data_IF_135984631659
#
_entry.id   IF_135984631659
#
_cell.length_a   1.000
_cell.length_b   1.000
_cell.length_c   1.000
_cell.angle_alpha   90.00
_cell.angle_beta   90.00
_cell.angle_gamma   90.00
#
_symmetry.space_group_name_H-M   'P 1'
#
loop_
_entity.id
_entity.type
_entity.pdbx_description
1 polymer ?
#
# COMPACT_ATOMS: atom_id res chain seq x y z
N UNK A 1 19.71 15.43 -25.37
CA UNK A 1 19.07 15.47 -24.03
C UNK A 1 17.95 13.98 -24.44
N UNK A 2 18.01 13.11 -23.72
CA UNK A 2 16.02 12.46 -23.66
C UNK A 2 15.29 13.15 -22.76
N UNK A 3 14.56 13.57 -23.06
CA UNK A 3 13.35 15.09 -22.52
C UNK A 3 12.54 13.68 -21.46
N UNK A 4 12.86 14.59 -20.17
CA UNK A 4 12.52 14.60 -18.51
C UNK A 4 10.99 14.40 -18.74
N UNK A 5 10.80 13.25 -18.02
CA UNK A 5 9.45 12.43 -18.34
C UNK A 5 8.36 13.55 -17.58
N UNK A 6 7.41 13.89 -17.35
CA UNK A 6 6.52 14.21 -16.61
C UNK A 6 5.33 13.86 -16.04
N UNK A 7 5.20 13.62 -15.12
CA UNK A 7 4.20 13.32 -14.14
C UNK A 7 2.91 13.93 -13.39
N UNK A 8 2.48 13.74 -13.84
CA UNK A 8 1.13 14.34 -13.41
C UNK A 8 0.50 13.78 -11.93
N UNK A 9 0.76 13.81 -10.72
CA UNK A 9 0.61 13.10 -9.12
C UNK A 9 -0.15 14.01 -9.06
N UNK A 10 -1.70 12.92 -8.17
CA UNK A 10 -2.76 12.94 -7.56
C UNK A 10 -1.93 12.23 -6.07
N UNK A 11 -1.34 12.69 -4.74
CA UNK A 11 -1.04 11.88 -3.75
C UNK A 11 -2.49 11.46 -3.24
N UNK A 12 -1.87 10.47 -1.81
CA UNK A 12 -3.18 9.81 -0.85
C UNK A 12 -3.62 10.99 -0.43
N UNK A 13 -2.77 12.21 0.04
CA UNK A 13 -3.07 13.03 1.13
C UNK A 13 -1.77 14.03 1.18
N UNK A 14 -2.16 15.20 1.64
CA UNK A 14 -0.86 16.20 1.88
C UNK A 14 0.59 15.78 3.17
N UNK A 15 -0.02 14.59 3.35
CA UNK A 15 1.39 13.98 4.18
C UNK A 15 2.69 14.43 3.82
N UNK A 16 3.91 14.13 4.95
CA UNK A 16 5.12 13.92 4.10
C UNK A 16 5.57 12.63 3.43
N UNK A 17 4.78 11.58 3.95
CA UNK A 17 4.94 10.07 3.76
C UNK A 17 4.11 9.57 2.28
N UNK A 18 3.57 10.16 2.13
CA UNK A 18 2.90 9.99 0.46
C UNK A 18 2.85 11.28 -0.43
N UNK A 19 2.81 12.36 -0.10
CA UNK A 19 3.30 13.19 -1.06
C UNK A 19 4.89 13.83 -1.13
N UNK A 20 5.01 14.01 -0.05
CA UNK A 20 6.80 14.30 0.06
C UNK A 20 7.95 13.14 -0.41
N UNK A 21 7.52 12.30 -0.40
CA UNK A 21 8.07 11.19 -0.58
C UNK A 21 8.00 10.31 -2.10
N UNK A 22 7.08 10.40 -2.41
CA UNK A 22 6.68 10.77 -4.03
C UNK A 22 7.93 11.68 -4.57
N UNK A 23 7.64 12.59 -4.11
CA UNK A 23 8.50 14.16 -5.02
C UNK A 23 10.02 13.49 -4.84
N UNK A 24 10.32 13.05 -3.82
CA UNK A 24 11.54 13.01 -3.43
C UNK A 24 12.36 11.94 -4.01
N UNK A 25 11.44 10.98 -4.74
CA UNK A 25 11.62 10.01 -4.96
C UNK A 25 11.56 10.15 -6.59
N UNK A 26 10.73 10.75 -7.26
CA UNK A 26 10.43 10.92 -8.49
C UNK A 26 12.01 12.42 -8.81
N UNK A 27 12.06 12.73 -8.15
CA UNK A 27 13.54 13.86 -8.43
C UNK A 27 14.29 12.76 -8.19
N UNK A 28 15.02 11.75 -7.73
CA UNK A 28 16.14 11.20 -7.89
C UNK A 28 15.85 10.42 -8.40
N UNK A 29 14.35 9.92 -9.25
CA UNK A 29 14.54 9.14 -10.63
C UNK A 29 14.98 10.28 -11.85
N UNK A 30 15.06 11.19 -11.26
CA UNK A 30 15.57 12.66 -12.68
C UNK A 30 13.89 12.91 -13.42
N UNK A 31 12.77 12.36 -12.78
CA UNK A 31 11.48 12.96 -13.66
C UNK A 31 10.58 14.04 -12.76
N UNK A 32 10.20 14.88 -14.06
CA UNK A 32 9.63 15.95 -13.57
C UNK A 32 7.78 15.65 -12.86
N UNK A 33 7.62 16.28 -11.54
CA UNK A 33 6.38 16.08 -11.23
C UNK A 33 5.57 17.60 -10.81
N UNK A 34 4.43 17.73 -11.81
CA UNK A 34 3.28 18.39 -11.45
C UNK A 34 2.24 17.78 -10.12
N UNK A 35 2.14 18.39 -9.58
CA UNK A 35 1.24 17.80 -8.29
C UNK A 35 0.63 19.11 -8.11
N UNK A 36 -1.02 19.19 -7.62
CA UNK A 36 -1.94 20.28 -7.14
C UNK A 36 -1.46 20.62 -6.04
N UNK A 37 -1.36 21.97 -5.80
CA UNK A 37 -1.56 22.46 -4.69
C UNK A 37 -2.32 21.83 -3.56
N UNK A 38 -1.55 22.29 -2.46
CA UNK A 38 -2.04 21.13 -1.10
C UNK A 38 -3.41 21.82 -0.52
N UNK A 39 -3.69 22.81 -1.06
CA UNK A 39 -4.99 23.84 -0.26
C UNK A 39 -6.47 22.74 -1.37
N UNK A 40 -6.02 22.23 -2.17
CA UNK A 40 -6.94 21.41 -3.25
C UNK A 40 -7.07 19.92 -2.30
N UNK A 41 -5.63 19.18 -1.50
CA UNK A 41 -6.01 18.44 -1.10
C UNK A 41 -6.66 17.99 0.17
N UNK A 42 -7.42 16.91 0.39
CA UNK A 42 -8.15 17.18 1.98
C UNK A 42 -6.79 16.59 3.20
N UNK A 43 -7.56 17.02 4.56
CA UNK A 43 -6.73 17.25 5.57
C UNK A 43 -7.32 16.22 6.51
N UNK A 44 -6.86 14.92 6.65
CA UNK A 44 -7.58 14.06 7.45
C UNK A 44 -9.44 13.76 7.30
N UNK A 45 -10.07 14.19 8.23
CA UNK A 45 -11.32 13.94 7.91
C UNK A 45 -12.27 15.20 7.23
N UNK A 46 -11.16 16.01 6.45
CA UNK A 46 -11.92 17.36 5.65
C UNK A 46 -11.24 16.47 4.27
N UNK A 47 -12.50 16.63 3.43
CA UNK A 47 -12.16 16.46 2.10
C UNK A 47 -11.79 17.57 1.45
N UNK A 48 -11.08 17.13 0.05
CA UNK A 48 -10.41 17.77 -0.65
C UNK A 48 -11.45 18.35 -1.76
N UNK A 49 -11.01 19.36 -3.02
CA UNK A 49 -11.70 19.89 -4.04
C UNK A 49 -12.00 18.77 -5.03
N UNK A 50 -12.65 17.53 -5.26
CA UNK A 50 -12.64 16.68 -6.38
C UNK A 50 -12.88 17.49 -6.98
N UNK A 51 -13.84 18.11 -7.52
CA UNK A 51 -14.38 18.44 -9.30
C UNK A 51 -12.80 19.60 -9.57
N UNK A 52 -12.26 20.27 -8.78
CA UNK A 52 -11.01 21.56 -8.83
C UNK A 52 -9.94 20.11 -9.07
N UNK A 53 -9.51 18.88 -8.66
CA UNK A 53 -8.54 18.13 -8.74
C UNK A 53 -8.56 17.34 -10.25
N UNK A 54 -10.10 17.14 -10.56
CA UNK A 54 -10.39 17.33 -12.26
C UNK A 54 -10.17 17.92 -12.98
N UNK A 55 -10.59 19.47 -12.36
CA UNK A 55 -10.30 20.02 -13.39
C UNK A 55 -8.67 20.45 -13.53
N UNK A 56 -7.74 20.64 -12.44
CA UNK A 56 -6.36 20.16 -12.28
C UNK A 56 -5.69 19.31 -13.34
N UNK A 57 -6.10 18.51 -13.54
CA UNK A 57 -5.50 16.65 -14.10
C UNK A 57 -6.13 17.51 -15.63
N UNK A 58 -7.07 18.13 -16.04
CA UNK A 58 -7.29 18.47 -16.99
C UNK A 58 -6.65 19.85 -18.03
N UNK A 59 -6.01 20.45 -16.95
CA UNK A 59 -5.47 22.01 -17.23
C UNK A 59 -3.81 21.77 -16.97
N UNK A 60 -3.33 21.62 -15.38
CA UNK A 60 -1.69 22.25 -15.16
C UNK A 60 -1.24 20.18 -15.76
N UNK A 61 -2.21 19.43 -15.54
CA UNK A 61 -1.85 17.75 -15.62
C UNK A 61 -1.87 17.86 -16.79
N UNK A 62 -2.53 18.04 -17.83
CA UNK A 62 -2.80 17.69 -19.16
C UNK A 62 -1.64 17.58 -19.93
N UNK A 63 -0.15 18.00 -19.99
CA UNK A 63 0.46 17.81 -20.75
C UNK A 63 1.70 16.81 -20.19
N UNK A 64 1.14 15.64 -19.14
CA UNK A 64 1.85 14.83 -18.28
C UNK A 64 2.29 13.74 -19.50
N UNK A 65 3.01 12.79 -19.26
CA UNK A 65 3.38 11.35 -20.48
C UNK A 65 2.96 10.73 -19.24
N UNK A 66 2.96 10.89 -17.81
CA UNK A 66 2.58 9.79 -16.71
C UNK A 66 1.15 10.71 -15.92
N UNK A 67 0.23 10.06 -15.45
CA UNK A 67 -0.58 10.36 -14.64
C UNK A 67 -0.52 9.15 -13.39
N UNK A 68 -0.16 9.33 -12.39
CA UNK A 68 -0.04 8.79 -10.94
C UNK A 68 -1.06 9.34 -9.96
N UNK A 69 -2.13 8.73 -9.95
CA UNK A 69 -3.38 9.18 -8.88
C UNK A 69 -3.77 8.23 -7.53
N UNK A 70 -3.98 8.49 -6.61
CA UNK A 70 -5.06 7.95 -5.73
C UNK A 70 -6.25 8.24 -6.12
N UNK A 71 -7.09 6.74 -6.43
CA UNK A 71 -8.49 6.94 -6.40
C UNK A 71 -9.61 7.30 -5.37
N UNK A 72 -8.64 7.19 -4.16
CA UNK A 72 -9.61 7.69 -2.80
C UNK A 72 -9.40 9.89 -3.04
N UNK A 73 -8.36 10.33 -3.38
CA UNK A 73 -8.41 11.37 -3.36
C UNK A 73 -9.23 11.92 -4.81
N UNK A 74 -9.05 11.14 -5.72
CA UNK A 74 -10.29 11.86 -7.21
C UNK A 74 -11.44 11.63 -6.83
N UNK A 75 -11.95 10.64 -5.99
CA UNK A 75 -13.29 9.79 -5.82
C UNK A 75 -14.01 10.41 -4.83
N UNK A 76 -13.45 10.52 -3.52
CA UNK A 76 -13.91 10.85 -2.11
C UNK A 76 -13.11 12.38 -1.57
N UNK A 77 -12.12 12.51 -2.37
CA UNK A 77 -11.76 13.79 -1.71
C UNK A 77 -10.30 13.55 -1.25
N UNK A 78 -10.29 11.96 -0.32
CA UNK A 78 -8.88 11.71 0.57
C UNK A 78 -9.26 10.18 1.00
N UNK A 79 -8.26 9.75 1.66
CA UNK A 79 -8.40 8.21 2.56
C UNK A 79 -9.66 8.58 3.33
N UNK A 80 -9.41 9.20 4.64
CA UNK A 80 -10.70 9.15 5.56
C UNK A 80 -11.86 9.89 4.73
N UNK A 81 -11.83 10.49 4.35
CA UNK A 81 -13.36 10.75 3.72
C UNK A 81 -13.58 10.04 2.72
N UNK A 82 -12.93 8.70 2.15
CA UNK A 82 -13.70 7.72 1.67
C UNK A 82 -14.04 6.57 2.57
N UNK A 83 -13.70 6.47 4.22
CA UNK A 83 -14.34 5.90 5.10
C UNK A 83 -15.33 6.49 5.51
N UNK A 84 -15.47 8.19 6.01
CA UNK A 84 -16.29 8.37 6.81
C UNK A 84 -17.79 9.22 5.82
N UNK A 85 -17.30 9.18 4.51
CA UNK A 85 -18.43 10.24 3.54
C UNK A 85 -19.56 9.10 3.76
N UNK A 86 -20.14 9.81 2.70
CA UNK A 86 -22.32 9.69 2.85
C UNK A 86 -22.33 9.33 1.02
N UNK A 87 -21.14 9.86 0.44
CA UNK A 87 -21.41 10.04 -1.06
C UNK A 87 -22.54 9.15 -1.97
N UNK A 88 -23.30 9.29 -2.56
CA UNK A 88 -23.79 8.04 -3.07
C UNK A 88 -23.64 7.25 -4.22
N UNK A 89 -23.54 6.26 -4.43
CA UNK A 89 -22.70 5.27 -4.86
C UNK A 89 -23.13 5.53 -7.02
N UNK A 90 -23.75 6.25 -7.40
CA UNK A 90 -23.99 7.16 -8.66
C UNK A 90 -22.77 7.73 -8.63
N UNK A 91 -23.00 8.62 -7.77
CA UNK A 91 -22.06 9.91 -7.80
C UNK A 91 -20.59 9.81 -7.43
N UNK A 92 -20.40 8.42 -6.67
CA UNK A 92 -19.01 7.79 -6.70
C UNK A 92 -18.63 7.01 -8.13
N UNK A 93 -19.42 6.41 -8.77
CA UNK A 93 -19.16 5.74 -10.36
C UNK A 93 -18.80 6.66 -11.00
N UNK A 94 -19.82 7.57 -11.17
CA UNK A 94 -19.58 8.98 -12.12
C UNK A 94 -18.23 9.44 -12.12
N UNK A 95 -17.24 9.68 -10.69
CA UNK A 95 -16.44 10.09 -10.78
C UNK A 95 -15.47 9.37 -10.80
N UNK A 96 -15.78 7.45 -10.61
CA UNK A 96 -14.58 6.72 -11.28
C UNK A 96 -14.55 6.49 -12.42
N UNK A 97 -15.56 7.12 -13.30
CA UNK A 97 -15.84 6.96 -14.66
C UNK A 97 -15.11 8.03 -15.54
N UNK A 98 -14.66 8.64 -14.81
CA UNK A 98 -14.03 10.03 -15.25
C UNK A 98 -12.30 9.77 -15.65
N UNK A 99 -11.87 8.87 -15.08
CA UNK A 99 -10.57 8.06 -15.44
C UNK A 99 -10.83 7.82 -16.85
N UNK A 100 -12.01 6.70 -17.06
CA UNK A 100 -11.91 6.31 -18.76
C UNK A 100 -12.10 7.92 -19.73
N UNK A 101 -12.59 8.40 -19.29
CA UNK A 101 -12.72 10.23 -19.95
C UNK A 101 -11.07 10.88 -19.70
N UNK A 102 -10.75 10.82 -19.21
CA UNK A 102 -8.82 11.40 -18.99
C UNK A 102 -8.45 9.98 -20.20
N UNK A 103 -8.42 9.22 -20.37
CA UNK A 103 -7.59 8.16 -20.93
C UNK A 103 -8.65 8.47 -22.90
N UNK A 104 -9.37 8.64 -22.91
CA UNK A 104 -10.08 9.38 -24.43
C UNK A 104 -9.38 10.83 -24.79
N UNK A 105 -9.08 11.46 -23.72
CA UNK A 105 -8.64 13.10 -23.96
C UNK A 105 -7.25 13.03 -24.25
N UNK A 106 -6.15 11.50 -23.80
CA UNK A 106 -5.00 11.99 -23.80
C UNK A 106 -4.66 10.28 -24.31
N UNK A 107 -4.79 9.68 -25.29
CA UNK A 107 -4.58 8.16 -25.53
C UNK A 107 -3.33 7.59 -25.18
N UNK A 108 -2.04 8.85 -25.43
CA UNK A 108 -0.57 8.48 -25.04
C UNK A 108 0.01 8.58 -23.67
N UNK A 109 -1.00 9.00 -22.92
CA UNK A 109 -0.56 9.42 -21.56
C UNK A 109 -0.64 8.50 -20.52
N UNK A 110 0.07 7.69 -20.25
CA UNK A 110 0.20 5.96 -18.72
C UNK A 110 -0.26 6.60 -17.78
N UNK A 111 -1.47 5.90 -17.68
CA UNK A 111 -2.79 6.23 -16.47
C UNK A 111 -2.31 4.88 -15.51
N UNK A 112 -1.81 5.58 -14.24
CA UNK A 112 -1.41 4.46 -12.81
C UNK A 112 -2.24 5.27 -11.90
N UNK A 113 -3.42 4.15 -10.71
CA UNK A 113 -4.22 4.24 -10.17
C UNK A 113 -3.44 3.72 -8.85
N UNK A 114 -3.52 3.94 -7.64
CA UNK A 114 -3.39 3.54 -6.65
C UNK A 114 -5.18 3.32 -6.11
N UNK A 115 -5.47 2.58 -5.26
CA UNK A 115 -6.44 2.28 -4.70
C UNK A 115 -6.71 1.79 -3.66
N UNK A 116 -7.32 1.75 -2.53
CA UNK A 116 -7.40 1.16 -1.13
C UNK A 116 -8.93 0.28 -0.79
N UNK A 117 -8.97 -0.70 0.01
CA UNK A 117 -10.35 -1.03 0.26
C UNK A 117 -10.67 -0.41 1.72
N UNK A 118 -11.31 -0.67 2.07
CA UNK A 118 -12.15 0.11 3.49
C UNK A 118 -11.22 -0.61 4.63
N UNK A 119 -9.95 0.31 5.51
CA UNK A 119 -9.67 -0.68 6.25
C UNK A 119 -10.74 -1.45 7.63
N UNK A 120 -10.03 -1.89 8.80
CA UNK A 120 -10.60 -2.43 9.61
C UNK A 120 -10.19 -2.60 11.03
N UNK A 121 -9.86 -1.14 11.65
CA UNK A 121 -9.31 -1.00 12.90
C UNK A 121 -10.20 -1.98 14.53
N UNK A 122 -8.89 -2.78 14.90
CA UNK A 122 -9.61 -3.49 15.93
C UNK A 122 -9.87 -2.76 17.15
N UNK A 123 -9.19 -1.48 17.31
CA UNK A 123 -8.55 -0.55 18.50
C UNK A 123 -10.40 0.06 18.21
N UNK A 124 -11.22 1.03 19.84
CA UNK A 124 -12.01 1.44 19.94
C UNK A 124 -11.81 3.06 19.31
N UNK A 125 -11.02 3.34 18.58
CA UNK A 125 -10.85 4.84 18.23
C UNK A 125 -11.49 5.01 17.07
N UNK A 126 -12.04 6.67 16.73
CA UNK A 126 -12.99 7.05 15.97
C UNK A 126 -12.39 8.81 14.84
N UNK A 127 -10.82 8.69 15.01
CA UNK A 127 -9.92 9.73 14.62
C UNK A 127 -9.92 9.49 13.01
N UNK A 128 -10.01 8.19 12.42
CA UNK A 128 -9.99 7.81 10.52
C UNK A 128 -11.31 7.64 11.04
N UNK A 129 -12.29 7.07 11.69
CA UNK A 129 -13.57 6.81 11.50
C UNK A 129 -15.01 6.80 11.43
N UNK A 130 -16.02 7.01 11.13
CA UNK A 130 -17.46 7.07 11.74
C UNK A 130 -17.06 7.22 13.56
N UNK A 131 -18.12 7.96 13.81
CA UNK A 131 -17.87 8.30 15.03
C UNK A 131 -18.00 7.44 16.05
N UNK A 132 -19.34 6.84 15.55
CA UNK A 132 -19.79 5.40 16.05
C UNK A 132 -18.31 4.24 16.94
N UNK A 133 -17.38 4.32 15.50
CA UNK A 133 -16.45 3.66 16.15
C UNK A 133 -15.53 3.38 17.73
N UNK A 134 -15.52 4.67 18.14
CA UNK A 134 -15.12 4.63 19.64
C UNK A 134 -15.93 3.75 20.18
N UNK A 135 -17.12 3.75 19.90
CA UNK A 135 -18.26 2.57 20.63
C UNK A 135 -18.46 1.35 20.47
N UNK A 136 -18.48 1.20 19.40
CA UNK A 136 -18.54 -0.48 18.75
C UNK A 136 -17.53 -0.89 17.64
N UNK A 137 -16.69 0.04 17.35
CA UNK A 137 -15.11 -0.52 17.02
C UNK A 137 -15.08 -2.02 17.27
N UNK A 138 -14.37 -2.53 18.58
CA UNK A 138 -14.08 -3.86 18.68
C UNK A 138 -15.14 -4.66 18.48
N UNK A 139 -17.01 -4.20 18.63
CA UNK A 139 -17.55 -5.35 18.24
C UNK A 139 -17.84 -5.77 16.89
N UNK A 140 -17.70 -4.26 16.13
CA UNK A 140 -18.18 -4.06 14.28
C UNK A 140 -16.62 -5.74 13.80
N UNK A 141 -15.26 -5.09 14.54
CA UNK A 141 -14.15 -5.98 14.21
C UNK A 141 -14.52 -7.34 14.31
N UNK A 142 -15.17 -7.70 15.92
CA UNK A 142 -14.95 -9.12 16.21
C UNK A 142 -16.28 -9.68 15.49
N UNK A 143 -17.02 -9.16 15.02
CA UNK A 143 -18.21 -9.87 13.63
C UNK A 143 -17.38 -9.81 12.47
N UNK A 144 -17.16 -8.87 12.31
CA UNK A 144 -15.94 -8.80 10.76
C UNK A 144 -15.20 -10.22 10.69
N UNK A 145 -14.30 -10.02 11.40
CA UNK A 145 -13.20 -11.07 11.87
C UNK A 145 -13.92 -12.21 11.60
N UNK A 146 -14.91 -13.06 12.49
CA UNK A 146 -15.07 -14.35 13.05
C UNK A 146 -16.30 -14.74 12.21
N UNK A 147 -17.02 -13.94 11.15
CA UNK A 147 -18.19 -14.33 10.65
C UNK A 147 -17.33 -14.34 9.08
N UNK A 148 -16.21 -14.24 8.90
CA UNK A 148 -15.06 -14.42 7.81
C UNK A 148 -14.93 -15.74 8.10
N UNK A 149 -13.70 -15.74 9.08
CA UNK A 149 -13.31 -17.22 9.32
C UNK A 149 -14.01 -18.54 9.38
N UNK A 150 -15.83 -18.27 9.94
CA UNK A 150 -16.83 -19.27 10.19
C UNK A 150 -16.90 -19.74 8.71
N UNK A 151 -16.53 -18.78 7.79
CA UNK A 151 -17.23 -18.63 6.35
C UNK A 151 -15.56 -19.58 5.14
N UNK A 152 -14.64 -19.35 6.16
CA UNK A 152 -13.49 -19.97 5.39
C UNK A 152 -13.00 -21.37 5.81
N UNK A 153 -13.48 -21.38 7.64
CA UNK A 153 -12.74 -22.26 8.32
C UNK A 153 -14.50 -23.83 8.63
N UNK A 154 -15.46 -22.98 8.29
CA UNK A 154 -16.60 -23.49 8.75
C UNK A 154 -16.40 -23.90 10.88
N UNK A 155 -15.58 -23.30 11.28
CA UNK A 155 -15.46 -23.24 12.58
C UNK A 155 -16.67 -22.98 13.45
N UNK A 156 -17.75 -23.74 14.26
CA UNK A 156 -18.48 -23.03 15.00
C UNK A 156 -18.40 -22.31 15.98
N UNK A 157 -17.89 -22.33 16.64
CA UNK A 157 -16.87 -21.28 17.79
C UNK A 157 -17.21 -19.46 17.24
N UNK A 158 -16.66 -19.69 15.92
CA UNK A 158 -16.60 -18.32 14.93
C UNK A 158 -17.92 -18.00 14.36
N UNK A 159 -18.81 -19.04 14.21
CA UNK A 159 -20.32 -18.39 14.26
C UNK A 159 -20.96 -17.92 15.21
N UNK A 160 -20.60 -18.52 16.11
CA UNK A 160 -21.16 -17.96 17.78
C UNK A 160 -21.05 -17.17 17.99
N UNK A 161 -19.91 -16.49 18.00
CA UNK A 161 -19.05 -14.96 18.41
C UNK A 161 -18.93 -14.04 17.22
N UNK A 162 -19.49 -14.30 16.08
CA UNK A 162 -20.29 -13.51 14.92
C UNK A 162 -21.57 -13.07 15.27
N UNK A 163 -21.79 -13.67 15.60
CA UNK A 163 -23.82 -13.63 15.92
C UNK A 163 -23.87 -12.64 17.44
N UNK A 164 -22.75 -13.25 18.01
CA UNK A 164 -23.16 -12.18 19.38
C UNK A 164 -22.44 -10.54 19.14
N UNK A 165 -21.32 -10.61 18.20
CA UNK A 165 -21.02 -9.34 18.06
C UNK A 165 -21.75 -8.74 17.82
N UNK A 166 -22.42 -9.13 16.15
CA UNK A 166 -24.05 -8.55 15.44
C UNK A 166 -24.96 -7.85 16.26
N UNK A 167 -25.49 -9.32 17.39
CA UNK A 167 -26.21 -8.57 18.18
C UNK A 167 -25.82 -7.78 19.27
N UNK A 168 -24.84 -7.42 19.51
CA UNK A 168 -24.17 -5.95 20.50
C UNK A 168 -24.17 -4.91 19.53
N UNK A 169 -24.43 -4.56 18.31
CA UNK A 169 -24.09 -3.23 17.80
C UNK A 169 -25.53 -2.52 16.98
N UNK A 170 -26.02 -1.81 17.17
CA UNK A 170 -27.40 -1.06 16.83
C UNK A 170 -27.41 -1.81 15.21
N UNK A 171 -28.36 -1.85 15.06
CA UNK A 171 -28.75 -2.53 13.71
C UNK A 171 -28.42 -1.06 12.56
N UNK A 172 -29.21 0.02 12.96
CA UNK A 172 -28.31 1.21 11.83
C UNK A 172 -27.33 1.54 11.68
N UNK A 173 -26.25 1.17 13.10
CA UNK A 173 -24.72 1.21 12.61
C UNK A 173 -24.21 -0.22 11.78
N UNK A 174 -24.47 -1.33 12.17
CA UNK A 174 -24.41 -2.17 11.19
C UNK A 174 -24.81 -2.39 9.82
N UNK A 175 -25.94 -1.37 9.56
CA UNK A 175 -26.37 -1.59 8.11
C UNK A 175 -25.46 -0.36 7.39
N UNK A 176 -24.99 0.79 8.14
CA UNK A 176 -24.09 1.93 7.30
C UNK A 176 -22.51 1.46 7.21
N UNK A 177 -22.04 0.81 8.10
CA UNK A 177 -20.87 -0.47 7.68
C UNK A 177 -20.90 -1.07 6.44
N UNK A 178 -22.01 -1.57 6.89
CA UNK A 178 -22.02 -2.57 5.49
C UNK A 178 -22.08 -1.54 4.16
N UNK A 179 -22.87 -0.98 4.38
CA UNK A 179 -23.34 0.18 3.13
C UNK A 179 -22.13 0.89 2.70
N UNK A 180 -21.15 1.58 3.31
CA UNK A 180 -19.93 2.15 3.31
C UNK A 180 -19.03 0.80 2.36
N UNK A 181 -19.03 -0.59 3.55
CA UNK A 181 -17.87 -1.52 2.35
C UNK A 181 -18.80 -1.74 1.03
N UNK A 182 -19.94 -2.14 0.43
CA UNK A 182 -20.48 -2.05 -0.35
C UNK A 182 -20.20 -1.02 -1.45
N UNK A 183 -20.21 0.32 -1.55
CA UNK A 183 -20.30 1.52 -2.01
C UNK A 183 -18.50 0.92 -2.09
N UNK A 184 -17.51 1.38 -1.98
CA UNK A 184 -16.45 1.37 -2.16
C UNK A 184 -15.93 -0.27 -2.83
N UNK A 185 -16.05 -1.70 -2.12
CA UNK A 185 -16.47 -2.62 -3.18
C UNK A 185 -16.96 -2.76 -4.85
N UNK A 186 -17.66 -2.35 -4.83
CA UNK A 186 -18.25 -1.57 -6.21
C UNK A 186 -17.55 -0.45 -6.95
N UNK A 187 -17.22 0.60 -6.11
CA UNK A 187 -16.18 0.97 -7.31
C UNK A 187 -14.44 0.74 -7.37
N UNK A 188 -14.11 0.18 -6.60
CA UNK A 188 -12.98 -0.83 -7.07
C UNK A 188 -12.80 -2.12 -8.37
N UNK A 189 -14.24 -2.47 -8.29
CA UNK A 189 -14.84 -3.47 -9.14
C UNK A 189 -14.95 -2.44 -10.42
N UNK A 190 -15.44 -1.52 -10.84
CA UNK A 190 -15.80 -0.55 -11.72
C UNK A 190 -13.58 0.09 -12.33
N UNK A 191 -13.37 0.21 -10.84
CA UNK A 191 -11.62 0.19 -11.81
C UNK A 191 -10.97 -0.88 -12.13
N UNK A 192 -11.01 -2.11 -11.59
CA UNK A 192 -10.88 -3.20 -12.29
C UNK A 192 -11.45 -3.73 -13.73
N UNK A 193 -12.76 -3.17 -14.08
CA UNK A 193 -13.20 -3.35 -15.24
C UNK A 193 -12.88 -1.94 -16.45
N UNK A 194 -11.90 -0.78 -15.89
CA UNK A 194 -11.54 0.17 -16.76
C UNK A 194 -9.80 -0.58 -16.62
N UNK A 195 -9.54 -1.13 -15.91
CA UNK A 195 -8.23 -1.81 -16.05
C UNK A 195 -8.25 -3.02 -17.26
N UNK A 196 -9.40 -3.70 -17.13
CA UNK A 196 -9.52 -5.09 -18.44
C UNK A 196 -9.89 -4.05 -19.53
N UNK A 197 -10.32 -3.15 -19.84
CA UNK A 197 -10.43 -2.57 -20.87
C UNK A 197 -9.90 -1.78 -21.65
N UNK A 198 -8.50 -1.49 -20.63
CA UNK A 198 -7.32 -0.89 -21.26
C UNK A 198 -7.54 0.97 -21.16
N UNK A 199 -8.44 1.00 -20.38
CA UNK A 199 -8.44 2.46 -19.50
C UNK A 199 -7.68 2.87 -18.93
N UNK A 200 -7.17 2.08 -17.82
CA UNK A 200 -6.30 2.26 -16.68
C UNK A 200 -4.50 1.50 -17.07
N UNK A 201 -3.64 1.53 -17.27
CA UNK A 201 -2.69 1.30 -17.61
C UNK A 201 -1.94 -0.08 -16.72
N UNK A 202 -2.33 0.77 -14.91
CA UNK A 202 -1.95 -0.28 -14.24
C UNK A 202 -2.65 0.02 -12.64
N UNK A 203 -3.23 -0.77 -12.09
CA UNK A 203 -3.98 -0.58 -10.57
C UNK A 203 -3.56 -1.32 -9.64
N UNK A 204 -2.82 -0.63 -8.40
CA UNK A 204 -2.52 -1.44 -7.27
C UNK A 204 -3.96 -1.21 -6.35
N UNK A 205 -4.81 -2.03 -6.09
CA UNK A 205 -5.94 -2.11 -5.04
C UNK A 205 -4.96 -2.61 -3.42
N UNK A 206 -4.51 -1.84 -2.76
CA UNK A 206 -3.79 -2.28 -1.30
C UNK A 206 -5.05 -2.59 -0.45
N UNK A 207 -4.68 -3.16 0.61
CA UNK A 207 -5.15 -3.13 1.73
C UNK A 207 -4.30 -2.24 2.62
N UNK A 208 -5.36 -1.51 3.40
CA UNK A 208 -5.34 -0.95 4.55
C UNK A 208 -5.92 -1.72 5.77
N UNK A 209 -5.29 -1.55 7.02
CA UNK A 209 -5.26 -2.14 8.04
C UNK A 209 -6.14 -3.80 8.48
N UNK A 210 -5.97 -4.45 8.41
CA UNK A 210 -6.40 -5.80 7.98
C UNK A 210 -6.00 -6.90 9.66
N UNK A 211 -7.00 -7.67 9.22
CA UNK A 211 -6.17 -9.25 10.11
C UNK A 211 -6.23 -10.29 9.14
N UNK A 212 -6.27 -11.49 9.48
CA UNK A 212 -5.99 -12.56 8.64
C UNK A 212 -7.82 -13.23 8.53
N UNK A 213 -8.38 -12.86 9.15
CA UNK A 213 -9.73 -12.77 8.66
C UNK A 213 -10.45 -11.64 8.49
N UNK A 214 -11.65 -10.99 7.40
CA UNK A 214 -12.34 -10.13 7.95
C UNK A 214 -12.91 -10.05 7.03
N UNK A 215 -14.18 -8.75 7.02
CA UNK A 215 -14.75 -8.72 5.69
C UNK A 215 -13.89 -7.62 4.50
N UNK A 216 -12.29 -6.91 4.92
CA UNK A 216 -11.72 -6.55 4.63
C UNK A 216 -10.67 -7.97 3.54
N UNK A 217 -10.54 -9.07 4.25
CA UNK A 217 -10.01 -10.22 3.17
C UNK A 217 -11.21 -10.46 2.47
N UNK A 218 -12.80 -10.54 2.33
CA UNK A 218 -13.25 -10.57 1.66
C UNK A 218 -13.53 -10.00 0.84
N UNK A 219 -13.53 -8.34 1.10
CA UNK A 219 -13.03 -8.17 -0.65
C UNK A 219 -12.26 -7.65 -1.27
N UNK A 220 -10.94 -7.64 -0.59
CA UNK A 220 -9.93 -8.35 -1.32
C UNK A 220 -10.11 -9.52 -2.37
N UNK A 221 -10.57 -10.48 -1.50
CA UNK A 221 -10.77 -11.44 -2.46
C UNK A 221 -12.15 -11.68 -3.77
N UNK A 222 -12.65 -11.09 -3.14
CA UNK A 222 -13.69 -10.61 -4.42
C UNK A 222 -12.79 -9.47 -5.58
N UNK A 223 -12.44 -9.06 -5.19
CA UNK A 223 -11.53 -8.17 -6.30
C UNK A 223 -10.46 -8.83 -7.15
N UNK A 224 -9.53 -9.96 -6.23
CA UNK A 224 -9.02 -11.31 -6.79
C UNK A 224 -9.83 -12.08 -7.51
N UNK A 225 -10.67 -11.98 -7.09
CA UNK A 225 -11.54 -12.96 -8.45
C UNK A 225 -12.04 -12.16 -9.13
N UNK A 226 -12.60 -11.14 -9.50
CA UNK A 226 -13.27 -9.77 -10.54
C UNK A 226 -11.65 -9.70 -11.78
N UNK A 227 -10.54 -10.03 -11.58
CA UNK A 227 -9.51 -9.24 -12.05
C UNK A 227 -9.05 -10.66 -12.52
N UNK A 228 -9.21 -11.85 -12.10
CA UNK A 228 -9.07 -13.23 -13.01
C UNK A 228 -10.43 -13.36 -13.90
N UNK A 229 -11.29 -13.11 -13.70
CA UNK A 229 -12.60 -13.52 -14.14
C UNK A 229 -12.76 -12.68 -15.45
N UNK A 230 -12.24 -11.29 -15.23
CA UNK A 230 -12.53 -10.21 -16.64
C UNK A 230 -10.76 -10.03 -17.26
N UNK A 231 -9.87 -11.15 -16.91
CA UNK A 231 -8.70 -11.06 -17.65
C UNK A 231 -7.67 -10.01 -17.28
N UNK A 232 -8.00 -9.29 -16.39
CA UNK A 232 -7.24 -7.76 -15.80
C UNK A 232 -5.76 -8.12 -15.13
N UNK A 233 -5.27 -8.91 -15.16
CA UNK A 233 -4.08 -9.58 -14.45
C UNK A 233 -2.81 -8.78 -15.18
N UNK A 234 -2.73 -8.30 -16.18
CA UNK A 234 -1.83 -7.42 -16.91
C UNK A 234 -1.50 -6.23 -16.36
N UNK A 235 -2.75 -5.65 -16.01
CA UNK A 235 -2.65 -4.15 -15.36
C UNK A 235 -3.58 -4.06 -14.40
N UNK A 236 -4.02 -5.27 -13.38
CA UNK A 236 -4.93 -5.08 -12.15
C UNK A 236 -4.07 -5.68 -11.24
N UNK A 237 -4.01 -5.36 -9.89
CA UNK A 237 -3.71 -6.41 -8.47
C UNK A 237 -3.76 -6.38 -7.56
N UNK A 238 -4.21 -7.13 -6.83
CA UNK A 238 -4.40 -7.05 -4.97
C UNK A 238 -2.87 -6.80 -4.62
N UNK A 239 -2.97 -5.79 -3.32
CA UNK A 239 -1.83 -5.92 -2.89
C UNK A 239 -1.95 -5.62 -1.37
N UNK A 240 -0.87 -5.17 -0.62
CA UNK A 240 -1.12 -4.84 0.72
C UNK A 240 -0.05 -3.43 1.07
N UNK A 241 -0.55 -2.44 2.06
CA UNK A 241 0.17 -1.42 2.20
C UNK A 241 -1.47 -0.49 1.43
N UNK A 242 -1.28 1.25 1.58
CA UNK A 242 -2.00 2.12 1.19
C UNK A 242 -1.28 3.32 1.23
N UNK A 243 -0.07 3.54 1.65
CA UNK A 243 0.68 5.14 2.04
C UNK A 243 1.36 4.98 1.03
N UNK A 244 2.01 3.75 0.25
CA UNK A 244 3.17 3.61 -0.69
C UNK A 244 3.10 3.09 -1.82
N UNK A 245 1.71 2.95 -1.98
CA UNK A 245 1.30 2.52 -3.28
C UNK A 245 1.57 3.39 -4.27
N UNK A 246 1.65 4.35 -4.47
CA UNK A 246 2.28 5.35 -5.61
C UNK A 246 3.40 5.72 -5.54
N UNK A 247 4.45 5.48 -4.69
CA UNK A 247 6.10 5.49 -5.09
C UNK A 247 6.10 3.98 -5.77
N UNK A 248 5.63 3.09 -4.96
CA UNK A 248 5.93 1.77 -6.36
C UNK A 248 4.72 1.83 -7.43
N UNK A 249 3.93 2.56 -7.94
CA UNK A 249 3.85 2.61 -9.25
C UNK A 249 4.42 3.74 -9.94
N UNK A 250 5.78 4.40 -9.51
CA UNK A 250 6.36 5.33 -9.40
C UNK A 250 8.09 4.42 -9.96
N UNK A 251 8.18 3.60 -9.08
CA UNK A 251 9.33 2.19 -9.51
C UNK A 251 8.90 1.59 -10.41
N UNK A 252 8.05 1.28 -10.52
CA UNK A 252 7.01 0.52 -11.74
C UNK A 252 7.47 1.29 -12.96
N UNK A 253 6.57 2.35 -13.03
CA UNK A 253 6.87 3.21 -14.63
C UNK A 253 8.35 3.89 -14.61
N UNK A 254 9.32 4.07 -14.14
CA UNK A 254 10.50 3.93 -14.00
C UNK A 254 11.40 2.63 -14.60
N UNK A 255 10.94 1.62 -14.06
CA UNK A 255 11.68 0.46 -14.64
C UNK A 255 10.70 0.10 -16.47
N UNK A 256 9.86 0.03 -16.33
CA UNK A 256 9.28 -0.20 -17.53
C UNK A 256 9.31 1.27 -18.66
N UNK A 257 9.82 1.70 -18.55
CA UNK A 257 10.20 3.26 -19.49
C UNK A 257 11.82 2.68 -19.75
N UNK A 258 12.35 2.40 -18.75
CA UNK A 258 13.49 1.90 -18.71
C UNK A 258 14.08 0.68 -19.12
N UNK A 259 12.85 -0.04 -19.58
CA UNK A 259 12.61 -1.82 -20.48
C UNK A 259 13.71 -2.68 -19.42
N UNK A 260 13.50 -2.52 -18.22
CA UNK A 260 14.16 -3.25 -16.89
C UNK A 260 13.31 -4.14 -15.71
N UNK A 261 13.58 -5.30 -15.97
CA UNK A 261 12.63 -6.06 -14.86
C UNK A 261 14.20 -6.48 -13.75
N UNK A 262 14.18 -5.88 -13.13
CA UNK A 262 15.48 -6.31 -12.00
C UNK A 262 15.65 -7.83 -11.34
N UNK A 263 16.22 -8.96 -11.54
CA UNK A 263 16.56 -9.60 -9.93
C UNK A 263 16.42 -9.02 -9.05
N UNK A 264 15.44 -9.18 -7.79
CA UNK A 264 15.56 -9.05 -6.56
C UNK A 264 15.78 -10.47 -5.40
N UNK A 265 16.56 -10.34 -4.90
CA UNK A 265 17.15 -11.52 -4.25
C UNK A 265 16.62 -11.17 -2.63
N UNK A 266 15.81 -11.28 -1.55
CA UNK A 266 15.20 -11.35 -0.35
C UNK A 266 16.44 -12.13 0.78
N UNK A 267 16.93 -11.35 1.52
CA UNK A 267 17.31 -12.01 2.96
C UNK A 267 16.79 -11.65 4.59
N UNK A 268 16.20 -12.55 4.83
CA UNK A 268 15.75 -12.55 6.38
C UNK A 268 16.18 -12.61 6.98
N UNK A 269 15.99 -11.93 8.41
CA UNK A 269 16.95 -11.63 9.59
C UNK A 269 16.52 -13.10 10.51
N UNK A 270 14.91 -13.45 10.25
CA UNK A 270 14.38 -14.91 10.55
C UNK A 270 13.81 -15.64 10.22
N UNK A 271 14.78 -16.09 8.60
CA UNK A 271 13.71 -16.85 7.41
C UNK A 271 13.13 -18.33 8.47
N UNK A 272 12.73 -18.36 9.11
CA UNK A 272 12.03 -19.60 9.76
C UNK A 272 10.72 -18.49 10.32
N UNK A 273 10.84 -18.00 10.14
CA UNK A 273 9.57 -16.81 10.39
C UNK A 273 8.74 -15.96 9.44
N UNK A 274 9.56 -16.10 8.23
CA UNK A 274 9.03 -15.42 6.94
C UNK A 274 7.21 -15.64 6.57
N UNK A 275 6.58 -16.60 6.92
CA UNK A 275 5.53 -17.10 7.10
C UNK A 275 4.36 -16.36 8.02
N UNK A 276 5.12 -16.04 8.54
CA UNK A 276 4.59 -15.31 9.75
C UNK A 276 3.26 -14.01 9.30
N UNK A 277 2.52 -13.43 9.91
CA UNK A 277 1.29 -12.49 9.81
C UNK A 277 1.48 -11.46 10.49
N UNK A 278 2.02 -10.69 10.15
CA UNK A 278 2.58 -9.24 11.17
C UNK A 278 1.28 -8.67 11.59
N UNK A 279 1.57 -8.02 12.57
CA UNK A 279 0.41 -7.01 13.12
C UNK A 279 -0.57 -6.06 11.91
N UNK A 280 -1.47 -5.37 11.99
CA UNK A 280 -2.40 -5.09 10.48
C UNK A 280 -2.26 -5.60 9.16
N UNK A 281 -1.66 -6.80 8.93
CA UNK A 281 -1.58 -7.62 8.01
C UNK A 281 -2.35 -8.82 7.55
N UNK A 282 -2.72 -8.90 6.33
CA UNK A 282 -3.99 -9.80 6.09
C UNK A 282 -3.23 -11.21 5.97
N UNK A 283 -2.10 -11.56 5.52
CA UNK A 283 -1.16 -12.28 5.14
C UNK A 283 -0.11 -12.56 5.71
N UNK A 284 0.63 -13.55 5.38
CA UNK A 284 2.16 -14.07 5.54
C UNK A 284 3.26 -12.85 4.93
N UNK A 285 3.94 -12.61 5.94
CA UNK A 285 5.00 -11.63 5.34
C UNK A 285 5.64 -11.86 3.68
N UNK A 286 6.08 -13.08 3.63
CA UNK A 286 6.52 -13.66 2.50
C UNK A 286 5.77 -13.75 1.07
N UNK A 287 4.76 -13.65 1.10
CA UNK A 287 3.73 -13.44 0.17
C UNK A 287 3.34 -11.49 -0.25
N UNK A 288 3.47 -11.27 1.14
CA UNK A 288 3.49 -9.48 0.47
C UNK A 288 5.14 -8.69 0.03
N UNK A 289 6.06 -9.33 0.26
CA UNK A 289 7.39 -9.23 0.02
C UNK A 289 7.42 -9.94 -1.50
N UNK A 290 6.79 -10.83 -2.23
CA UNK A 290 6.59 -11.36 -3.57
C UNK A 290 6.16 -10.38 -4.13
N UNK A 291 4.66 -10.50 -3.58
CA UNK A 291 3.89 -9.69 -4.33
C UNK A 291 4.57 -8.07 -4.66
N UNK A 292 4.89 -7.85 -3.82
CA UNK A 292 5.68 -6.00 -3.84
C UNK A 292 6.43 -6.10 -5.01
N UNK A 293 7.66 -6.97 -4.70
CA UNK A 293 8.32 -6.94 -5.86
C UNK A 293 8.05 -7.23 -7.40
N UNK A 294 7.20 -7.88 -7.30
CA UNK A 294 6.58 -8.28 -8.69
C UNK A 294 5.43 -6.95 -8.96
N UNK A 295 4.92 -6.08 -8.21
CA UNK A 295 3.98 -5.20 -8.91
C UNK A 295 4.32 -3.81 -8.99
N UNK A 296 5.96 -3.94 -8.39
CA UNK A 296 6.44 -2.76 -7.99
C UNK A 296 7.86 -2.72 -9.75
N UNK A 297 7.43 -4.01 -10.51
CA UNK A 297 8.25 -4.05 -11.63
C UNK A 297 9.75 -5.14 -11.86
N UNK A 298 10.08 -5.85 -10.69
CA UNK A 298 11.03 -6.24 -10.42
C UNK A 298 10.61 -7.93 -10.52
N UNK A 299 11.83 -8.81 -10.12
CA UNK A 299 11.27 -10.07 -10.28
C UNK A 299 12.20 -11.07 -9.46
N UNK A 300 11.54 -11.80 -8.24
CA UNK A 300 12.40 -12.35 -7.20
C UNK A 300 12.99 -13.49 -7.85
N UNK A 301 14.79 -13.89 -7.29
CA UNK A 301 15.66 -14.35 -7.85
C UNK A 301 16.10 -15.27 -6.73
N UNK A 302 16.41 -16.09 -6.83
CA UNK A 302 17.56 -17.21 -6.12
C UNK A 302 18.67 -16.39 -6.32
N UNK A 303 19.09 -16.42 -7.23
CA UNK A 303 20.46 -16.10 -7.49
C UNK A 303 20.99 -15.01 -8.76
N UNK A 304 21.81 -14.55 -9.15
CA UNK A 304 22.04 -12.91 -10.34
C UNK A 304 21.35 -12.14 -10.09
N UNK A 305 20.78 -11.83 -8.95
CA UNK A 305 20.45 -10.40 -8.28
C UNK A 305 21.48 -9.17 -8.62
N UNK A 306 20.28 -8.12 -9.16
CA UNK A 306 20.83 -6.92 -9.80
C UNK A 306 20.19 -5.79 -7.93
N UNK A 307 19.71 -6.67 -7.35
CA UNK A 307 19.17 -5.68 -5.94
C UNK A 307 18.92 -7.03 -4.57
N UNK A 308 19.41 -6.27 -3.11
CA UNK A 308 19.10 -7.57 -2.45
C UNK A 308 18.68 -6.73 -1.29
N UNK A 309 17.00 -7.16 -1.40
CA UNK A 309 16.16 -7.00 -0.23
C UNK A 309 16.29 -7.39 1.05
N UNK A 310 17.07 -6.52 2.25
CA UNK A 310 17.14 -7.20 3.05
C UNK A 310 16.00 -7.00 4.00
N UNK A 311 15.55 -7.91 4.48
CA UNK A 311 13.81 -7.74 5.22
C UNK A 311 14.37 -7.92 7.14
N UNK A 312 14.37 -7.56 8.01
CA UNK A 312 15.01 -7.55 9.51
C UNK A 312 13.54 -7.64 9.58
N UNK A 313 12.94 -9.38 10.27
CA UNK A 313 11.33 -9.34 10.52
C UNK A 313 12.01 -9.83 12.09
N UNK A 314 10.10 -10.72 12.34
CA UNK A 314 9.52 -10.42 13.15
C UNK A 314 10.60 -11.98 14.08
N UNK A 315 10.84 -12.11 14.99
CA UNK A 315 11.34 -13.52 15.60
C UNK A 315 10.24 -14.34 16.28
N UNK A 316 9.26 -13.43 16.66
CA UNK A 316 8.04 -14.42 17.17
C UNK A 316 6.69 -13.34 16.66
N UNK A 317 5.44 -13.04 17.11
CA UNK A 317 4.75 -12.08 17.01
C UNK A 317 5.12 -10.75 17.50
N UNK A 318 4.53 -9.77 16.31
CA UNK A 318 5.25 -8.70 15.92
C UNK A 318 4.66 -7.46 17.15
N UNK A 319 5.30 -6.58 17.39
CA UNK A 319 5.07 -5.72 18.56
C UNK A 319 4.93 -4.34 17.84
N UNK A 320 4.48 -3.43 18.73
CA UNK A 320 4.64 -2.07 18.31
C UNK A 320 6.18 -1.40 18.96
N UNK A 321 7.15 -0.42 17.97
CA UNK A 321 8.28 -0.37 18.26
C UNK A 321 8.12 0.91 19.21
N UNK A 322 6.58 1.85 20.07
CA UNK A 322 6.90 2.52 21.17
C UNK A 322 6.78 1.86 22.53
N UNK A 323 6.77 0.10 22.54
CA UNK A 323 7.21 -0.52 23.22
C UNK A 323 8.08 -1.29 23.30
N UNK A 324 9.17 -1.27 22.51
CA UNK A 324 9.98 -2.03 22.41
C UNK A 324 11.08 -2.39 23.51
N UNK A 325 11.44 -3.33 24.40
CA UNK A 325 12.92 -3.27 25.04
C UNK A 325 14.29 -3.87 24.39
N UNK A 326 15.32 -3.23 25.28
CA UNK A 326 16.48 -3.74 24.53
C UNK A 326 16.81 -5.34 24.66
N UNK A 327 17.09 -5.88 23.62
CA UNK A 327 17.31 -7.35 23.65
C UNK A 327 18.78 -7.33 23.17
N UNK A 328 19.43 -8.90 23.61
CA UNK A 328 20.60 -9.37 22.89
C UNK A 328 20.74 -9.67 21.36
N UNK A 329 21.61 -8.82 20.78
CA UNK A 329 21.19 -8.91 19.25
C UNK A 329 22.41 -10.38 18.64
N UNK A 330 22.71 -11.68 19.75
CA UNK A 330 23.27 -12.23 18.79
C UNK A 330 22.86 -13.42 17.75
N UNK A 331 21.39 -13.33 17.44
CA UNK A 331 20.14 -13.76 16.90
C UNK A 331 20.40 -12.93 15.62
N UNK A 332 21.29 -11.81 15.24
CA UNK A 332 21.18 -10.90 14.15
C UNK A 332 22.43 -11.13 13.49
N UNK A 333 23.82 -11.96 13.94
CA UNK A 333 25.24 -11.65 13.46
C UNK A 333 25.40 -12.30 12.46
N UNK A 334 24.87 -13.48 12.00
CA UNK A 334 24.84 -13.93 10.51
C UNK A 334 24.15 -12.84 9.74
N UNK A 335 23.51 -12.57 9.90
CA UNK A 335 22.05 -11.42 9.54
C UNK A 335 23.30 -10.30 8.93
N UNK A 336 23.62 -9.48 9.59
CA UNK A 336 24.58 -8.23 9.75
C UNK A 336 25.75 -8.68 8.76
N UNK A 337 26.51 -10.34 8.63
CA UNK A 337 27.59 -10.77 8.15
C UNK A 337 27.36 -10.75 7.13
N UNK A 338 25.85 -11.43 6.35
CA UNK A 338 25.82 -11.29 4.95
C UNK A 338 25.16 -10.07 4.48
N UNK A 339 24.89 -8.85 5.60
CA UNK A 339 24.29 -7.60 4.89
C UNK A 339 25.93 -6.59 4.83
N UNK A 340 26.85 -7.21 5.88
CA UNK A 340 28.24 -6.70 5.27
C UNK A 340 28.46 -7.14 4.04
N UNK A 341 29.07 -8.36 3.98
CA UNK A 341 29.15 -9.05 2.45
C UNK A 341 28.38 -7.66 1.26
N UNK A 342 27.00 -7.91 1.16
CA UNK A 342 26.39 -7.29 0.36
C UNK A 342 26.96 -5.76 -0.08
N UNK A 343 27.24 -5.51 1.42
CA UNK A 343 27.74 -4.06 0.85
C UNK A 343 28.93 -4.23 0.33
N UNK A 344 29.89 -4.69 0.44
CA UNK A 344 31.12 -5.02 -0.10
C UNK A 344 31.29 -5.46 -1.61
N UNK A 345 30.67 -6.35 -1.97
CA UNK A 345 29.92 -6.89 -3.24
C UNK A 345 29.90 -5.63 -4.20
N UNK A 346 29.02 -4.92 -3.66
CA UNK A 346 28.19 -4.13 -4.51
C UNK A 346 27.14 -3.51 -5.19
N UNK A 347 26.38 -4.38 -5.51
CA UNK A 347 25.19 -4.26 -5.94
C UNK A 347 24.10 -3.30 -4.60
N UNK A 348 23.70 -2.46 -5.70
CA UNK A 348 22.45 -1.87 -4.88
C UNK A 348 21.59 -2.95 -3.69
N UNK A 349 21.41 -2.24 -2.28
CA UNK A 349 20.73 -3.07 -1.47
C UNK A 349 19.49 -1.54 -0.66
N UNK A 350 18.23 -2.76 -0.26
CA UNK A 350 17.84 -1.85 0.67
C UNK A 350 17.12 -2.94 1.59
N UNK A 351 16.84 -1.79 3.19
CA UNK A 351 16.30 -2.51 4.03
C UNK A 351 14.92 -2.25 4.06
N UNK A 352 14.19 -3.21 5.06
CA UNK A 352 12.97 -3.08 5.44
C UNK A 352 13.00 -3.86 6.89
N UNK A 353 13.24 -2.74 7.64
CA UNK A 353 12.52 -2.99 9.01
C UNK A 353 11.22 -3.08 9.72
N UNK A 354 11.03 -4.49 9.74
CA UNK A 354 9.55 -4.84 9.89
C UNK A 354 9.78 -5.69 11.11
N UNK A 355 10.68 -5.89 12.07
CA UNK A 355 11.07 -6.19 13.40
C UNK A 355 9.49 -6.28 14.27
N UNK A 356 9.13 -4.49 14.48
CA UNK A 356 8.66 -3.91 15.23
C UNK A 356 7.58 -3.26 13.83
N UNK A 357 6.26 -2.94 14.32
CA UNK A 357 4.95 -2.02 13.58
C UNK A 357 5.59 -1.13 14.30
N UNK A 358 4.68 0.57 13.24
CA UNK A 358 4.80 1.67 13.76
C UNK A 358 6.12 2.49 14.15
N UNK A 359 7.40 1.74 13.95
CA UNK A 359 8.89 2.58 13.52
C UNK A 359 10.09 0.99 13.66
N UNK A 360 11.23 1.94 13.43
CA UNK A 360 12.35 0.91 13.45
C UNK A 360 12.88 0.07 15.11
N UNK A 361 13.39 -1.06 14.93
CA UNK A 361 13.78 -1.35 16.06
C UNK A 361 15.28 -0.96 16.27
N UNK A 362 15.45 -0.15 17.25
CA UNK A 362 16.51 1.01 17.95
C UNK A 362 17.76 -0.03 17.76
N UNK A 363 17.81 -1.63 18.57
CA UNK A 363 18.82 -2.47 18.70
C UNK A 363 19.62 -2.41 17.34
N UNK A 364 18.82 -3.15 16.20
CA UNK A 364 19.26 -2.70 14.67
C UNK A 364 19.72 -1.97 14.28
N UNK A 365 18.99 -0.83 14.65
CA UNK A 365 20.09 0.52 13.99
C UNK A 365 20.86 0.60 14.73
N UNK A 366 20.73 0.19 16.09
CA UNK A 366 22.72 1.04 16.61
C UNK A 366 23.67 0.05 16.06
N UNK A 367 23.09 -1.09 15.72
CA UNK A 367 24.34 -2.25 14.65
C UNK A 367 24.83 -1.65 13.72
N UNK A 368 23.65 -1.30 12.64
CA UNK A 368 23.64 -1.16 11.51
C UNK A 368 24.38 0.22 11.47
N UNK A 369 24.29 0.93 12.13
CA UNK A 369 25.49 2.54 12.27
C UNK A 369 26.76 1.90 12.65
N UNK A 370 26.59 1.39 13.28
CA UNK A 370 28.35 0.82 13.39
C UNK A 370 29.03 0.03 12.35
N UNK A 371 27.62 -0.51 11.15
CA UNK A 371 28.80 -1.54 9.85
C UNK A 371 29.60 -0.46 9.11
N UNK A 372 30.79 -0.67 8.61
CA UNK A 372 31.78 -0.15 7.92
C UNK A 372 31.01 0.06 6.58
N UNK A 373 30.30 1.78 6.14
CA UNK A 373 30.15 2.08 4.45
C UNK A 373 28.16 1.38 4.70
N UNK A 374 27.80 2.00 6.24
CA UNK A 374 26.42 1.63 5.86
C UNK A 374 25.58 2.67 5.03
N UNK A 375 26.38 4.30 5.21
CA UNK A 375 26.10 5.09 3.85
C UNK A 375 25.59 4.73 2.60
N UNK A 376 26.63 3.57 2.04
CA UNK A 376 26.14 3.20 0.97
C UNK A 376 24.89 2.05 0.35
N UNK A 377 23.70 1.97 1.33
CA UNK A 377 22.64 1.22 1.22
C UNK A 377 21.78 2.47 0.33
N UNK A 378 21.44 1.91 -0.80
CA UNK A 378 19.96 2.41 -1.39
C UNK A 378 19.12 2.85 -0.59
N UNK A 379 18.49 2.38 0.14
CA UNK A 379 17.35 3.00 0.83
C UNK A 379 17.34 1.97 2.44
N UNK A 380 16.78 2.30 3.28
CA UNK A 380 16.23 1.59 4.74
C UNK A 380 14.71 2.59 4.69
N UNK A 381 13.98 1.37 5.07
CA UNK A 381 12.55 1.79 5.77
C UNK A 381 12.10 0.71 6.86
N UNK A 382 11.52 1.56 8.11
CA UNK A 382 11.41 1.17 9.60
C UNK A 382 10.30 1.77 9.76
N UNK A 383 9.10 1.81 9.26
CA UNK A 383 7.94 3.18 9.74
C UNK A 383 6.32 2.62 9.39
N UNK A 384 5.46 2.85 10.61
CA UNK A 384 4.26 2.16 9.99
C UNK A 384 4.07 0.73 10.25
N UNK A 385 3.20 0.09 9.32
CA UNK A 385 2.94 -1.19 8.94
C UNK A 385 4.59 -1.69 8.06
N UNK A 386 3.86 -3.33 8.29
CA UNK A 386 5.41 -3.81 7.35
C UNK A 386 5.13 -3.63 6.07
N UNK A 387 3.91 -3.94 5.43
CA UNK A 387 3.67 -3.21 4.13
C UNK A 387 4.04 -1.78 3.24
N UNK A 388 3.75 -0.78 4.30
CA UNK A 388 4.06 0.66 4.01
C UNK A 388 5.86 0.48 4.17
N UNK A 389 6.49 0.04 5.03
CA UNK A 389 8.13 -0.13 5.44
C UNK A 389 8.67 -1.09 3.80
N UNK A 390 8.18 -2.10 3.47
CA UNK A 390 8.46 -2.45 3.04
C UNK A 390 8.38 -2.14 1.07
N UNK A 391 7.28 -1.39 0.94
CA UNK A 391 7.02 -0.71 -0.39
C UNK A 391 7.99 0.23 -0.44
N UNK A 392 7.80 1.17 0.31
CA UNK A 392 8.63 2.15 0.03
C UNK A 392 10.53 2.33 0.17
N UNK A 393 10.77 0.74 0.92
CA UNK A 393 12.66 0.65 0.76
C UNK A 393 12.56 0.07 -0.32
N UNK A 394 11.34 -0.77 -0.92
CA UNK A 394 11.74 -1.66 -2.23
C UNK A 394 11.40 -0.59 -3.39
N UNK A 395 11.03 0.91 -3.34
CA UNK A 395 10.21 1.91 -4.21
C UNK A 395 11.77 2.27 -4.52
N UNK A 396 12.14 2.64 -3.53
CA UNK A 396 13.36 3.48 -3.50
C UNK A 396 14.99 2.65 -3.72
N UNK A 397 14.69 1.53 -3.34
CA UNK A 397 15.75 0.65 -4.25
C UNK A 397 15.84 0.32 -5.24
N UNK A 398 14.98 0.25 -5.99
CA UNK A 398 14.31 -0.33 -7.45
C UNK A 398 14.84 1.06 -8.24
N UNK A 399 14.50 2.21 -8.04
CA UNK A 399 15.08 3.43 -8.44
C UNK A 399 16.77 3.39 -8.96
N UNK A 400 16.93 4.57 -9.60
CA UNK A 400 18.60 4.59 -9.38
C UNK A 400 19.08 5.37 -8.10
N UNK A 401 20.22 4.85 -7.73
CA UNK A 401 21.00 5.89 -7.28
C UNK A 401 21.19 6.99 -7.63
N UNK A 402 21.43 8.51 -6.89
CA UNK A 402 21.27 9.32 -7.36
C UNK A 402 22.71 9.38 -7.66
N UNK A 403 22.87 10.83 -8.46
CA UNK A 403 24.52 11.10 -8.81
C UNK A 403 25.67 10.78 -7.65
#
# INVERSE_FOLDING_TARGET
MKASVRIAFLPLDARPVTRGAFLALADLAGWDVATPPAALLGARRQSGDVDALWRWVDTEGADADVLIASAEVMIYGGLVPSRIGHEPLDRCLALAGRFGEARRRAPHRRLLLAASNLRLPAAPDATEEPEYWAEFGPRIFAYSYHSDRFAQTGEPSSQAQAAAAQAAVPQPVMADVLARRARNLTVLLSLVDQAARGDVDGLLVGQDDAAEFGLTRRDLRTVEGAIAERGAGARAWVTYGTDELAVRLLARAWLERSARTPGVRVAYAYPENRDAIPRYEGQALDRTVTSHIATAGGRRVARGEELTLFVHNLPSAQEEAPHQEPYEPRGLDHFLETLQAAVDAGPPLGIADVRYSNGADRTFVGRLLDLPGASRMAAYGGWNTASNTLGMALAQALLPAGP
#
